data_IF_698098470868
#
_entry.id   IF_698098470868
#
_cell.length_a   1.000
_cell.length_b   1.000
_cell.length_c   1.000
_cell.angle_alpha   90.00
_cell.angle_beta   90.00
_cell.angle_gamma   90.00
#
_symmetry.space_group_name_H-M   'P 1'
#
loop_
_entity.id
_entity.type
_entity.pdbx_description
1 polymer ?
#
# COMPACT_ATOMS: atom_id res chain seq x y z
N UNK A 1 -4.62 -17.09 -33.46
CA UNK A 1 -4.99 -15.21 -32.40
C UNK A 1 -3.53 -15.59 -30.89
N UNK A 2 -2.47 -14.52 -31.52
CA UNK A 2 -1.74 -14.24 -30.75
C UNK A 2 -2.71 -14.85 -29.12
N UNK A 3 -2.07 -15.70 -28.04
CA UNK A 3 -2.05 -15.82 -26.59
C UNK A 3 -2.17 -14.84 -26.18
N UNK A 4 -2.74 -14.08 -25.12
CA UNK A 4 -2.13 -12.88 -24.05
C UNK A 4 -1.23 -12.86 -23.31
N UNK A 5 -0.70 -13.80 -23.39
CA UNK A 5 0.89 -13.93 -22.39
C UNK A 5 1.70 -12.81 -23.87
N UNK A 6 1.96 -13.12 -25.05
CA UNK A 6 2.36 -13.51 -25.91
C UNK A 6 2.33 -11.51 -26.57
N UNK A 7 1.69 -10.70 -25.94
CA UNK A 7 1.33 -9.40 -25.69
C UNK A 7 2.30 -9.02 -24.32
N UNK A 8 2.91 -9.50 -23.69
CA UNK A 8 3.61 -8.78 -22.45
C UNK A 8 4.69 -8.21 -22.55
N UNK A 9 5.32 -7.38 -22.15
CA UNK A 9 6.71 -6.98 -21.89
C UNK A 9 7.68 -7.96 -22.06
N UNK A 10 8.96 -8.07 -22.38
CA UNK A 10 9.62 -9.82 -22.25
C UNK A 10 10.45 -9.92 -20.79
N UNK A 11 10.30 -9.39 -19.67
CA UNK A 11 11.30 -9.62 -18.65
C UNK A 11 9.33 -10.26 -17.55
N UNK A 12 8.88 -9.02 -18.14
CA UNK A 12 7.04 -9.72 -17.35
C UNK A 12 6.56 -10.96 -17.90
N UNK A 13 6.70 -11.27 -19.17
CA UNK A 13 6.79 -12.38 -19.93
C UNK A 13 7.40 -13.67 -19.00
N UNK A 14 9.02 -13.60 -18.78
CA UNK A 14 9.60 -14.04 -18.53
C UNK A 14 9.45 -14.58 -17.15
N UNK A 15 8.89 -13.38 -16.39
CA UNK A 15 8.61 -13.56 -15.20
C UNK A 15 7.19 -14.84 -15.14
N UNK A 16 6.48 -14.54 -15.73
CA UNK A 16 5.08 -14.87 -15.39
C UNK A 16 5.24 -16.42 -15.80
N UNK A 17 6.34 -16.59 -17.10
CA UNK A 17 6.49 -18.33 -17.38
C UNK A 17 7.20 -19.04 -16.55
N UNK A 18 8.10 -18.40 -15.59
CA UNK A 18 8.74 -18.76 -14.65
C UNK A 18 7.80 -19.30 -13.51
N UNK A 19 6.68 -18.15 -12.88
CA UNK A 19 5.96 -18.41 -11.82
C UNK A 19 5.27 -19.38 -12.52
N UNK A 20 4.44 -19.54 -13.75
CA UNK A 20 3.86 -20.91 -14.26
C UNK A 20 4.47 -22.20 -13.97
N UNK A 21 6.21 -21.90 -14.80
CA UNK A 21 6.60 -23.61 -14.50
C UNK A 21 6.89 -23.95 -13.24
N UNK A 22 6.60 -23.09 -12.29
CA UNK A 22 6.88 -23.59 -10.83
C UNK A 22 5.46 -24.26 -9.89
N UNK A 23 4.99 -23.95 -10.80
CA UNK A 23 3.54 -24.57 -10.56
C UNK A 23 2.77 -23.89 -9.46
N UNK A 24 1.68 -25.18 -8.43
CA UNK A 24 1.80 -24.51 -6.81
C UNK A 24 0.06 -24.25 -6.65
N UNK A 25 -0.48 -24.06 -5.42
CA UNK A 25 -2.02 -24.39 -5.35
C UNK A 25 -2.21 -22.54 -5.02
N UNK A 26 -3.60 -22.90 -5.73
CA UNK A 26 -3.80 -21.61 -6.27
C UNK A 26 -4.18 -20.90 -4.61
N UNK A 27 -3.57 -19.32 -5.00
CA UNK A 27 -3.62 -18.25 -3.86
C UNK A 27 -4.77 -18.91 -3.15
N UNK A 28 -5.60 -18.84 -3.08
CA UNK A 28 -7.78 -19.02 -2.47
C UNK A 28 -7.64 -19.93 -1.96
N UNK A 29 -7.35 -20.99 -2.27
CA UNK A 29 -6.76 -22.17 -1.67
C UNK A 29 -5.77 -22.40 -0.44
N UNK A 30 -5.64 -21.83 -0.21
CA UNK A 30 -4.51 -21.74 0.70
C UNK A 30 -4.85 -20.81 1.97
N UNK A 31 -4.62 -21.08 3.58
CA UNK A 31 -4.82 -20.53 4.13
C UNK A 31 -4.18 -18.92 4.57
N UNK A 32 -4.79 -17.75 4.86
CA UNK A 32 -4.07 -16.49 4.88
C UNK A 32 -2.79 -16.47 5.26
N UNK A 33 -2.27 -17.49 6.33
CA UNK A 33 -1.02 -17.38 6.52
C UNK A 33 0.25 -17.82 5.38
N UNK A 34 -0.43 -18.92 5.03
CA UNK A 34 0.42 -19.37 3.45
C UNK A 34 0.26 -18.25 2.82
N UNK A 35 -0.97 -18.08 2.30
CA UNK A 35 -0.80 -17.07 1.15
C UNK A 35 0.23 -15.66 1.49
N UNK A 36 0.05 -15.07 2.82
CA UNK A 36 1.13 -14.25 3.19
C UNK A 36 2.33 -14.33 3.03
N UNK A 37 2.63 -15.53 3.24
CA UNK A 37 4.00 -16.36 2.93
C UNK A 37 4.50 -15.84 1.05
N UNK A 38 3.56 -16.72 0.68
CA UNK A 38 3.80 -16.61 -0.89
C UNK A 38 4.27 -15.30 -1.43
N UNK A 39 3.72 -13.84 -0.53
CA UNK A 39 4.02 -12.75 -1.07
C UNK A 39 5.41 -12.59 -0.77
N UNK A 40 5.09 -13.06 0.55
CA UNK A 40 6.77 -12.46 1.43
C UNK A 40 8.19 -13.24 1.00
N UNK A 41 7.99 -14.64 0.32
CA UNK A 41 8.76 -15.53 0.01
C UNK A 41 9.42 -14.82 -2.06
N UNK A 42 8.24 -14.09 -2.48
CA UNK A 42 8.34 -13.30 -3.71
C UNK A 42 9.58 -12.13 -3.85
N UNK A 43 9.02 -11.84 -2.53
CA UNK A 43 9.61 -10.23 -1.78
C UNK A 43 11.36 -10.45 -1.20
N UNK A 44 11.17 -11.33 -0.94
CA UNK A 44 12.71 -11.54 -0.14
C UNK A 44 14.03 -11.96 -1.03
N UNK A 45 13.59 -11.59 -2.53
CA UNK A 45 14.93 -11.55 -3.19
C UNK A 45 15.52 -10.27 -3.32
N UNK A 46 17.16 -11.03 -2.82
CA UNK A 46 17.79 -9.09 -2.54
C UNK A 46 18.08 -8.64 -3.62
N UNK A 47 17.29 -7.45 -3.82
CA UNK A 47 17.08 -6.15 -4.68
C UNK A 47 17.57 -5.30 -4.03
N UNK A 48 18.59 -4.18 -4.62
CA UNK A 48 19.04 -2.72 -4.58
C UNK A 48 17.58 -1.77 -3.96
N UNK A 49 17.54 -1.64 -2.96
CA UNK A 49 16.79 -0.58 -2.10
C UNK A 49 17.71 0.68 -2.16
N UNK A 50 16.34 1.98 -1.95
CA UNK A 50 17.45 3.15 -2.04
C UNK A 50 17.56 3.10 -0.58
N UNK A 51 18.11 3.67 -0.17
CA UNK A 51 18.96 4.56 1.52
C UNK A 51 17.64 4.77 2.25
N UNK A 52 17.25 4.57 3.69
CA UNK A 52 16.29 5.33 4.01
C UNK A 52 16.36 5.43 5.64
N UNK A 53 16.24 6.00 6.14
CA UNK A 53 15.79 6.13 8.06
C UNK A 53 14.43 5.86 7.85
N UNK A 54 14.42 4.80 9.09
CA UNK A 54 13.04 4.20 9.08
C UNK A 54 12.35 4.23 10.59
N UNK A 55 11.39 4.82 11.10
CA UNK A 55 11.22 4.25 12.76
C UNK A 55 9.55 4.07 12.30
N UNK A 56 9.21 2.68 13.27
CA UNK A 56 7.96 2.17 13.89
C UNK A 56 7.60 3.04 14.54
N UNK A 57 6.38 3.12 14.90
CA UNK A 57 5.79 3.55 15.57
C UNK A 57 4.10 3.23 15.74
N UNK A 58 3.67 2.94 17.14
CA UNK A 58 2.01 3.04 17.41
C UNK A 58 1.34 4.24 17.53
N UNK A 59 0.37 4.47 16.81
CA UNK A 59 -0.61 6.10 17.03
C UNK A 59 -1.71 5.79 17.90
N UNK A 60 -2.31 6.12 18.76
CA UNK A 60 -3.39 5.88 19.78
C UNK A 60 -4.57 6.57 18.99
N UNK A 61 -5.10 6.11 17.88
CA UNK A 61 -5.93 6.35 17.08
C UNK A 61 -6.70 4.81 16.32
N UNK A 62 -7.80 5.27 15.72
CA UNK A 62 -8.53 4.01 15.30
C UNK A 62 -9.77 2.93 16.25
N UNK A 63 -10.40 2.31 15.58
CA UNK A 63 -11.25 1.44 16.22
C UNK A 63 -11.06 0.62 17.45
N UNK A 64 -9.62 0.11 17.21
CA UNK A 64 -9.15 -0.99 18.05
C UNK A 64 -8.12 0.31 19.38
N UNK A 65 -8.26 1.15 19.19
CA UNK A 65 -7.35 2.51 19.75
C UNK A 65 -5.80 2.58 19.79
N UNK A 66 -5.39 1.50 18.45
CA UNK A 66 -4.15 1.69 18.14
C UNK A 66 -4.19 1.39 16.92
N UNK A 67 -3.33 1.89 15.71
CA UNK A 67 -2.23 1.94 14.84
C UNK A 67 -1.38 2.27 14.75
N UNK A 68 -0.70 0.65 13.76
CA UNK A 68 0.87 0.53 13.83
C UNK A 68 1.03 1.59 12.21
N UNK A 69 2.03 2.39 12.20
CA UNK A 69 2.42 2.99 11.43
C UNK A 69 4.41 2.84 11.25
N UNK A 70 4.87 2.98 10.02
CA UNK A 70 6.21 2.65 9.74
C UNK A 70 5.98 4.52 8.97
N UNK A 71 7.34 4.90 9.06
CA UNK A 71 7.33 6.61 8.67
C UNK A 71 8.94 6.10 7.70
N UNK A 72 8.93 6.40 6.83
CA UNK A 72 10.40 6.23 5.55
C UNK A 72 10.84 7.52 5.62
N UNK A 73 11.98 7.94 5.45
CA UNK A 73 12.41 9.56 4.87
C UNK A 73 13.68 9.09 3.91
N UNK A 74 13.94 9.40 3.40
CA UNK A 74 15.14 9.74 2.65
C UNK A 74 16.37 9.82 3.51
N UNK A 75 17.52 8.82 3.50
CA UNK A 75 18.65 8.98 4.35
C UNK A 75 19.35 9.92 4.54
N UNK A 76 19.52 10.98 5.93
CA UNK A 76 20.74 11.90 6.17
C UNK A 76 19.72 12.80 5.81
N UNK A 77 18.45 13.47 5.34
CA UNK A 77 17.45 13.92 5.11
C UNK A 77 17.26 14.67 6.33
N UNK A 78 17.88 16.44 6.49
CA UNK A 78 17.29 16.96 7.53
C UNK A 78 16.34 18.10 7.73
N UNK A 79 15.46 17.96 6.37
CA UNK A 79 14.81 18.90 6.42
C UNK A 79 12.94 18.61 7.04
N UNK A 80 11.96 19.18 7.04
CA UNK A 80 10.76 18.85 7.50
C UNK A 80 10.29 18.60 6.05
N UNK A 81 9.70 17.26 6.09
CA UNK A 81 9.58 16.74 4.77
C UNK A 81 7.98 16.52 4.50
N UNK A 82 7.26 16.97 3.10
CA UNK A 82 5.76 16.64 3.04
C UNK A 82 5.55 15.48 3.25
N UNK A 83 4.19 14.77 3.49
CA UNK A 83 4.27 13.62 3.98
C UNK A 83 3.08 12.48 2.46
N UNK A 84 3.82 11.62 2.47
CA UNK A 84 2.17 10.69 1.49
C UNK A 84 2.27 9.39 2.73
N UNK A 85 1.03 9.34 3.10
CA UNK A 85 0.07 8.47 3.51
C UNK A 85 0.45 6.94 2.39
N UNK A 86 0.45 6.00 3.00
CA UNK A 86 0.68 5.07 1.83
C UNK A 86 -0.18 3.45 2.49
N UNK A 87 -1.21 3.29 1.78
CA UNK A 87 -2.35 1.95 1.66
C UNK A 87 -1.28 0.84 0.90
N UNK A 88 -1.21 -0.05 1.61
CA UNK A 88 -0.45 -1.38 0.71
C UNK A 88 -0.99 -2.07 -0.35
N UNK A 89 -0.98 -2.70 -1.20
CA UNK A 89 -1.75 -3.45 -1.93
C UNK A 89 -1.50 -5.03 -1.15
N UNK A 90 -2.17 -6.02 -1.58
CA UNK A 90 -2.35 -7.63 -1.33
C UNK A 90 -3.77 -8.06 -0.83
N UNK A 91 -4.90 -7.74 -1.92
CA UNK A 91 -6.12 -8.36 -1.52
C UNK A 91 -6.81 -8.58 -0.20
N UNK A 92 -6.30 -7.09 0.74
CA UNK A 92 -6.48 -6.73 1.72
C UNK A 92 -6.05 -7.98 2.94
N UNK A 93 -5.93 -9.57 2.22
CA UNK A 93 -5.44 -10.40 2.94
C UNK A 93 -3.59 -10.65 3.25
N UNK A 94 -2.96 -9.89 2.20
CA UNK A 94 -1.24 -10.17 2.13
C UNK A 94 -1.33 -8.86 2.37
N UNK A 95 0.55 -8.63 2.27
CA UNK A 95 1.13 -7.43 2.31
C UNK A 95 1.73 -7.30 3.43
N UNK A 96 2.88 -6.24 3.52
CA UNK A 96 3.11 -5.89 5.06
C UNK A 96 4.24 -4.71 4.61
N UNK A 97 4.41 -4.45 5.92
CA UNK A 97 6.01 -2.97 5.54
C UNK A 97 7.02 -4.00 5.06
N UNK A 98 7.39 -5.12 4.38
CA UNK A 98 8.57 -5.51 4.61
C UNK A 98 8.55 -6.60 2.58
N UNK A 99 7.05 -6.24 2.03
CA UNK A 99 6.96 -6.88 0.66
C UNK A 99 6.54 -5.62 0.01
N UNK A 100 6.30 -4.57 0.73
CA UNK A 100 6.31 -3.19 0.24
C UNK A 100 7.47 -2.33 0.26
N UNK A 101 8.74 -2.53 1.04
CA UNK A 101 9.60 -2.06 1.28
C UNK A 101 10.87 -1.03 0.47
N UNK A 102 10.53 -1.77 -1.00
CA UNK A 102 11.52 -1.22 -2.08
C UNK A 102 11.01 -0.33 -2.38
N UNK A 103 9.19 -0.47 -2.50
CA UNK A 103 8.09 0.42 -3.64
C UNK A 103 8.40 1.77 -3.07
N UNK A 104 8.27 1.50 -1.35
CA UNK A 104 7.67 3.25 -0.53
C UNK A 104 9.47 4.09 -0.52
N UNK A 105 10.47 3.21 -0.32
CA UNK A 105 11.80 3.90 -0.35
C UNK A 105 11.79 4.60 -2.00
N UNK A 106 11.41 3.78 -3.26
CA UNK A 106 11.20 4.65 -4.66
C UNK A 106 10.89 5.76 -4.01
N UNK A 107 9.51 5.76 -3.45
CA UNK A 107 8.67 6.48 -3.33
C UNK A 107 9.10 8.29 -2.53
N UNK A 108 9.84 7.97 -1.41
CA UNK A 108 10.12 8.75 -0.26
C UNK A 108 11.16 8.87 -1.02
N UNK A 109 12.45 8.60 -2.02
CA UNK A 109 13.47 9.25 -2.12
C UNK A 109 13.03 10.06 -3.38
N UNK A 110 12.22 9.38 -4.38
CA UNK A 110 12.23 9.93 -5.56
C UNK A 110 10.90 11.50 -5.58
N UNK A 111 10.45 10.91 -4.25
CA UNK A 111 9.32 12.61 -4.20
C UNK A 111 9.77 13.48 -3.07
N UNK A 112 11.59 12.86 -2.89
CA UNK A 112 11.36 13.88 -2.05
C UNK A 112 10.72 14.45 -0.58
N UNK A 113 10.23 12.72 0.22
CA UNK A 113 8.79 12.76 1.17
C UNK A 113 9.12 12.14 2.27
N UNK A 114 8.52 12.46 3.22
CA UNK A 114 8.19 11.38 3.94
C UNK A 114 6.94 10.41 3.66
N UNK A 115 7.31 8.69 3.34
CA UNK A 115 6.44 8.24 3.68
C UNK A 115 5.74 7.26 5.11
N UNK A 116 4.39 7.69 5.17
CA UNK A 116 3.95 6.98 6.06
C UNK A 116 3.26 5.95 5.54
N UNK A 117 3.80 4.55 6.26
CA UNK A 117 3.25 3.34 5.79
C UNK A 117 2.16 3.11 6.98
N UNK A 118 0.90 2.88 6.51
CA UNK A 118 0.06 2.44 7.30
C UNK A 118 -0.31 0.86 7.53
N UNK A 119 0.10 0.31 8.36
CA UNK A 119 -0.08 -1.54 8.81
C UNK A 119 -1.41 -1.42 9.25
N UNK A 120 -2.32 -1.55 7.97
CA UNK A 120 -3.62 -1.74 8.59
C UNK A 120 -4.13 -3.23 8.77
N UNK A 121 -5.00 -3.34 9.33
CA UNK A 121 -5.38 -5.01 10.17
C UNK A 121 -6.02 -6.02 8.98
N UNK A 122 -5.39 -6.88 8.46
CA UNK A 122 -5.69 -7.11 7.88
C UNK A 122 -6.72 -8.42 7.29
N UNK A 123 -7.19 -8.71 6.17
CA UNK A 123 -8.79 -9.70 6.34
C UNK A 123 -7.84 -11.35 6.11
N UNK A 124 -8.79 -12.34 7.18
CA UNK A 124 -10.02 -11.98 7.49
C UNK A 124 -10.37 -11.43 9.11
N UNK A 125 -9.01 -11.19 9.66
CA UNK A 125 -9.02 -10.56 11.00
C UNK A 125 -9.79 -9.57 11.33
N UNK A 126 -9.51 -8.60 10.36
CA UNK A 126 -10.80 -7.29 10.42
C UNK A 126 -11.34 -7.42 8.80
N UNK A 127 -12.56 -6.88 8.87
CA UNK A 127 -13.18 -6.69 7.40
C UNK A 127 -14.02 -5.20 7.58
N UNK A 128 -14.52 -5.16 6.25
CA UNK A 128 -15.05 -3.46 5.88
C UNK A 128 -15.93 -3.47 7.29
N UNK A 129 -15.78 -2.53 7.78
CA UNK A 129 -15.11 -0.81 7.23
C UNK A 129 -13.43 -0.49 8.16
N UNK A 130 -13.12 -1.93 8.93
CA UNK A 130 -12.19 -1.75 10.02
C UNK A 130 -10.78 -1.02 9.27
N UNK A 131 -10.50 -1.79 8.40
CA UNK A 131 -8.58 -0.80 7.49
C UNK A 131 -9.34 0.27 7.10
N UNK A 132 -10.16 1.08 6.61
CA UNK A 132 -10.05 2.07 5.96
C UNK A 132 -10.35 2.80 6.99
N UNK A 133 -11.18 2.69 8.20
CA UNK A 133 -11.38 3.35 9.84
C UNK A 133 -9.72 3.76 10.15
N UNK A 134 -9.07 2.94 9.93
CA UNK A 134 -7.88 2.26 10.38
C UNK A 134 -7.03 3.47 9.45
N UNK A 135 -6.81 3.91 8.52
CA UNK A 135 -6.52 4.14 7.41
C UNK A 135 -6.62 5.79 7.24
N UNK A 136 -7.85 5.96 7.53
CA UNK A 136 -8.45 7.65 8.07
C UNK A 136 -7.96 7.89 8.84
N UNK A 137 -8.01 7.18 10.38
CA UNK A 137 -7.86 7.90 11.48
C UNK A 137 -6.59 7.81 11.41
N UNK A 138 -5.21 6.85 10.52
CA UNK A 138 -4.15 7.72 10.73
C UNK A 138 -3.49 8.90 10.42
N UNK A 139 -4.02 9.03 8.92
CA UNK A 139 -4.13 9.59 7.89
C UNK A 139 -4.47 11.38 8.46
N UNK A 140 -5.36 11.20 9.70
CA UNK A 140 -6.04 12.65 10.05
C UNK A 140 -5.25 12.90 11.39
N UNK A 141 -4.51 12.11 11.97
CA UNK A 141 -3.08 11.82 13.49
C UNK A 141 -2.28 12.32 12.94
N UNK A 142 -1.47 11.87 11.42
CA UNK A 142 -0.46 12.43 11.11
C UNK A 142 -0.66 13.96 10.71
N UNK A 143 -2.03 14.48 10.10
CA UNK A 143 -2.46 15.91 9.30
C UNK A 143 -2.45 16.69 11.06
N UNK A 144 -2.60 16.08 12.09
CA UNK A 144 -2.85 17.27 13.14
C UNK A 144 -1.81 17.13 13.66
N UNK A 145 -0.82 16.36 14.06
CA UNK A 145 0.84 15.96 14.91
C UNK A 145 1.90 15.78 13.77
N UNK A 146 1.88 16.75 12.43
CA UNK A 146 3.25 16.37 11.48
C UNK A 146 4.26 17.42 12.73
N UNK A 147 4.21 18.28 12.79
CA UNK A 147 5.32 18.85 14.32
C UNK A 147 6.06 17.78 15.04
N UNK A 148 5.02 16.93 15.76
CA UNK A 148 5.45 16.07 16.47
C UNK A 148 6.25 14.69 15.70
N UNK A 149 6.04 14.43 14.61
CA UNK A 149 6.19 13.40 13.99
C UNK A 149 7.39 14.11 12.68
N UNK A 150 7.64 15.39 12.96
CA UNK A 150 8.70 15.87 12.10
C UNK A 150 8.17 15.91 10.97
N UNK A 151 6.98 15.78 10.16
CA UNK A 151 6.15 16.14 9.11
C UNK A 151 5.74 17.56 8.77
N UNK A 152 5.80 17.70 7.58
CA UNK A 152 4.95 19.45 6.62
C UNK A 152 3.86 18.42 6.56
N UNK A 153 2.92 18.36 7.70
CA UNK A 153 1.34 18.37 7.75
C UNK A 153 0.62 19.25 6.79
N UNK A 154 0.94 20.13 6.88
CA UNK A 154 0.04 21.02 5.34
C UNK A 154 0.45 20.59 3.85
N UNK A 155 1.49 19.66 3.31
CA UNK A 155 1.47 19.45 2.48
C UNK A 155 1.32 17.73 2.77
N UNK A 156 0.12 17.36 2.25
CA UNK A 156 -0.13 15.99 2.98
C UNK A 156 -0.94 15.05 1.44
N UNK A 157 -0.23 14.38 0.61
CA UNK A 157 -0.73 13.24 0.05
C UNK A 157 -1.11 12.22 0.22
N UNK A 158 -2.15 11.38 -0.21
CA UNK A 158 -1.89 9.90 -0.59
C UNK A 158 -1.97 9.03 -1.29
N UNK A 159 -1.36 7.62 -1.42
CA UNK A 159 -0.98 7.02 -2.33
C UNK A 159 -1.41 5.57 -2.24
N UNK A 160 -1.25 4.73 -3.04
CA UNK A 160 -1.89 2.95 -2.61
C UNK A 160 -1.54 2.26 -3.80
N UNK A 161 -1.36 1.02 -3.74
CA UNK A 161 -1.37 0.21 -4.95
C UNK A 161 -2.70 -1.05 -4.77
N UNK A 162 -3.33 -1.14 -5.97
CA UNK A 162 -4.29 -2.21 -5.61
C UNK A 162 -5.79 -1.90 -4.73
N UNK A 163 -6.11 -2.89 -3.77
CA UNK A 163 -6.42 -3.06 -2.55
C UNK A 163 -6.15 -1.04 -1.77
N UNK A 164 -4.57 -1.19 -1.72
CA UNK A 164 -4.27 0.51 -0.94
C UNK A 164 -4.24 1.50 -2.07
N UNK A 165 -4.91 1.24 -3.47
CA UNK A 165 -5.50 2.27 -4.35
C UNK A 165 -7.27 2.37 -4.03
N UNK A 166 -7.60 1.34 -3.95
CA UNK A 166 -9.47 1.63 -3.03
C UNK A 166 -9.31 2.60 -1.74
N UNK A 167 -8.34 1.73 -1.03
CA UNK A 167 -8.35 2.62 -0.17
C UNK A 167 -7.32 4.44 0.05
N UNK A 168 -6.90 4.48 -0.44
CA UNK A 168 -6.71 6.05 -0.76
C UNK A 168 -7.77 6.34 -1.45
N UNK A 169 -8.57 5.96 -2.66
CA UNK A 169 -9.65 6.75 -3.00
C UNK A 169 -10.79 6.73 -1.94
N UNK A 170 -11.09 6.17 -0.75
CA UNK A 170 -11.81 5.75 0.08
C UNK A 170 -11.71 6.52 1.00
N UNK A 171 -10.61 6.68 1.51
CA UNK A 171 -9.71 7.94 2.52
C UNK A 171 -9.72 9.64 1.74
N UNK A 172 -10.16 9.46 0.77
CA UNK A 172 -10.14 11.06 -0.15
C UNK A 172 -11.71 11.17 0.65
N UNK A 173 -12.42 10.18 0.14
CA UNK A 173 -14.27 10.73 -0.05
C UNK A 173 -14.37 10.80 1.53
N UNK A 174 -13.87 9.92 2.52
CA UNK A 174 -13.85 9.99 4.26
C UNK A 174 -13.51 11.29 4.35
N UNK A 175 -12.48 12.21 4.11
CA UNK A 175 -11.69 13.33 4.56
C UNK A 175 -13.14 14.77 3.93
N UNK A 176 -12.92 14.56 2.74
CA UNK A 176 -14.22 15.16 1.78
C UNK A 176 -15.54 15.27 2.75
N UNK A 177 -16.08 13.94 3.50
CA UNK A 177 -17.67 13.63 4.49
C UNK A 177 -16.90 14.77 5.67
N UNK A 178 -16.19 14.08 6.32
CA UNK A 178 -15.97 14.58 7.44
C UNK A 178 -15.36 15.66 8.26
N UNK A 179 -15.02 16.37 6.41
CA UNK A 179 -14.52 17.98 6.78
C UNK A 179 -12.63 18.23 7.24
N UNK A 180 -12.04 16.75 7.03
CA UNK A 180 -10.74 17.21 6.84
C UNK A 180 -10.57 15.25 6.89
N UNK A 181 -8.65 15.46 7.09
CA UNK A 181 -7.78 16.68 6.96
C UNK A 181 -7.53 17.03 5.44
N UNK A 182 -7.42 17.83 5.38
CA UNK A 182 -6.45 18.26 3.91
C UNK A 182 -5.89 17.43 3.06
N UNK A 183 -5.99 17.38 2.05
CA UNK A 183 -5.33 16.22 0.90
C UNK A 183 -5.09 17.03 -0.26
N UNK A 184 -3.71 17.23 -0.68
CA UNK A 184 -3.71 17.92 -2.07
C UNK A 184 -3.54 17.27 -2.88
N UNK A 185 -3.26 15.52 -2.82
CA UNK A 185 -2.75 14.89 -4.29
C UNK A 185 -2.98 13.83 -3.94
N UNK A 186 -3.59 12.80 -4.83
CA UNK A 186 -3.71 10.85 -4.22
C UNK A 186 -3.27 10.06 -5.64
N UNK A 187 -2.38 9.65 -5.34
CA UNK A 187 -2.03 8.45 -6.17
C UNK A 187 -2.22 7.26 -6.36
N UNK A 188 -2.70 6.65 -7.23
CA UNK A 188 -3.43 5.26 -7.30
C UNK A 188 -3.18 4.48 -8.50
N UNK A 189 -2.33 3.27 -7.90
CA UNK A 189 -1.81 2.45 -8.37
C UNK A 189 -2.43 1.18 -9.08
N UNK A 190 -3.49 0.94 -10.03
CA UNK A 190 -4.09 0.08 -10.48
C UNK A 190 -5.30 -0.01 -9.62
N UNK A 191 -5.90 1.02 -8.95
CA UNK A 191 -7.13 0.55 -7.95
C UNK A 191 -7.96 -0.63 -8.24
N UNK A 192 -8.30 -1.06 -7.18
CA UNK A 192 -9.51 -1.64 -7.12
C UNK A 192 -10.71 -0.70 -7.11
N UNK A 193 -11.67 -0.58 -7.87
CA UNK A 193 -12.66 0.38 -7.90
C UNK A 193 -14.19 0.49 -8.11
N UNK A 194 -14.37 -1.22 -8.40
CA UNK A 194 -15.69 -1.64 -8.43
C UNK A 194 -15.12 -2.84 -8.12
N UNK A 195 -16.93 -3.62 -7.35
CA UNK A 195 -16.82 -5.35 -7.11
C UNK A 195 -17.28 -6.16 -8.40
N UNK A 196 -17.55 -5.28 -9.43
CA UNK A 196 -18.06 -6.28 -10.78
C UNK A 196 -16.83 -6.64 -11.32
N UNK A 197 -17.28 -8.10 -11.38
CA UNK A 197 -16.49 -8.71 -12.72
C UNK A 197 -16.71 -9.30 -13.89
N UNK A 198 -17.81 -8.61 -14.06
CA UNK A 198 -18.51 -8.69 -15.70
C UNK A 198 -17.79 -7.27 -16.88
N UNK A 199 -16.65 -6.85 -16.22
CA UNK A 199 -15.82 -5.74 -17.17
C UNK A 199 -14.98 -6.66 -18.24
N UNK A 200 -14.79 -5.69 -19.23
CA UNK A 200 -14.43 -6.74 -20.63
C UNK A 200 -12.83 -7.37 -20.35
N UNK A 201 -11.92 -6.30 -19.62
CA UNK A 201 -10.42 -7.03 -18.72
C UNK A 201 -10.77 -7.85 -17.92
N UNK A 202 -12.06 -8.02 -17.08
CA UNK A 202 -12.21 -9.21 -16.40
C UNK A 202 -12.03 -10.78 -17.22
N UNK A 203 -13.37 -10.35 -18.07
CA UNK A 203 -13.56 -11.40 -19.09
C UNK A 203 -12.74 -12.18 -20.12
N UNK A 204 -11.92 -11.19 -20.48
CA UNK A 204 -10.68 -11.67 -21.43
C UNK A 204 -8.93 -12.21 -20.81
N UNK A 205 -9.27 -11.91 -19.27
CA UNK A 205 -7.94 -11.76 -18.76
C UNK A 205 -8.09 -12.68 -17.12
N UNK A 206 -9.05 -13.01 -16.42
CA UNK A 206 -9.23 -13.66 -15.33
C UNK A 206 -9.50 -14.97 -15.48
#
# INVERSE_FOLDING_TARGET
MSQPIDLLEPATKAFIEKVNKQGGTPIYQLSPKDARKVLLDLQADQVAKLPAEIDDLDIPVGPEGQVSIRIIRPKGNKEILPAVMYFHGGGWVLGDKNTHDRLVREIANGANAAVVFVNFTPSPEAKYPTPIEEAYAATKYVSENGEKLKLDSSRLAIAGDSVGGNMAAAVSLLAKERNGPKIDYQVLFYPVTDANFDTHSYQQYA
#
